data_IF_949546600501
#
_entry.id   IF_949546600501
#
_cell.length_a   1.000
_cell.length_b   1.000
_cell.length_c   1.000
_cell.angle_alpha   90.00
_cell.angle_beta   90.00
_cell.angle_gamma   90.00
#
_symmetry.space_group_name_H-M   'P 1'
#
loop_
_entity.id
_entity.type
_entity.pdbx_description
1 polymer ?
#
# COMPACT_ATOMS: atom_id res chain seq x y z
N UNK A 1 -30.05 -28.63 -9.73
CA UNK A 1 -30.64 -28.34 -11.23
C UNK A 1 -32.22 -27.34 -11.19
N UNK A 2 -32.82 -26.77 -10.13
CA UNK A 2 -33.69 -26.10 -10.16
C UNK A 2 -33.90 -24.81 -10.53
N UNK A 3 -32.82 -24.44 -11.57
CA UNK A 3 -33.21 -22.73 -11.55
C UNK A 3 -32.95 -22.31 -13.13
N UNK A 4 -32.25 -23.36 -14.21
CA UNK A 4 -32.85 -23.28 -15.52
C UNK A 4 -34.16 -23.94 -16.27
N UNK A 5 -34.80 -24.53 -15.51
CA UNK A 5 -36.14 -24.86 -15.55
C UNK A 5 -36.67 -23.87 -16.16
N UNK A 6 -36.70 -22.86 -14.36
CA UNK A 6 -37.54 -21.40 -14.33
C UNK A 6 -37.59 -20.50 -15.70
N UNK A 7 -36.35 -20.41 -16.03
CA UNK A 7 -35.97 -19.39 -17.31
C UNK A 7 -36.71 -20.07 -18.62
N UNK A 8 -36.47 -21.22 -19.26
CA UNK A 8 -37.34 -21.70 -20.14
C UNK A 8 -38.68 -21.61 -20.23
N UNK A 9 -39.58 -21.42 -18.99
CA UNK A 9 -41.27 -21.24 -19.56
C UNK A 9 -41.05 -20.05 -19.75
N UNK A 10 -40.65 -18.69 -19.69
CA UNK A 10 -41.08 -17.34 -19.66
C UNK A 10 -41.39 -16.97 -20.98
N UNK A 11 -42.20 -16.54 -21.36
CA UNK A 11 -42.52 -15.78 -22.68
C UNK A 11 -42.15 -14.60 -22.91
N UNK A 12 -41.50 -13.62 -22.10
CA UNK A 12 -41.63 -12.17 -21.80
C UNK A 12 -40.12 -11.62 -20.78
N UNK A 13 -39.82 -11.13 -21.46
CA UNK A 13 -38.04 -10.62 -21.04
C UNK A 13 -38.13 -8.88 -21.17
N UNK A 14 -38.98 -8.45 -20.18
CA UNK A 14 -39.11 -6.52 -20.11
C UNK A 14 -38.17 -6.47 -18.67
N UNK A 15 -38.04 -5.01 -18.29
CA UNK A 15 -37.60 -4.47 -17.35
C UNK A 15 -38.22 -5.01 -16.09
N UNK A 16 -39.40 -4.79 -16.11
CA UNK A 16 -40.52 -5.24 -14.86
C UNK A 16 -40.27 -6.39 -14.59
N UNK A 17 -40.11 -7.49 -15.38
CA UNK A 17 -40.05 -9.06 -15.06
C UNK A 17 -38.37 -9.31 -14.66
N UNK A 18 -37.37 -8.21 -14.96
CA UNK A 18 -36.24 -9.00 -14.47
C UNK A 18 -35.85 -8.29 -12.96
N UNK A 19 -36.73 -7.03 -13.11
CA UNK A 19 -36.63 -6.54 -11.17
C UNK A 19 -37.12 -7.69 -10.40
N UNK A 20 -38.45 -8.40 -10.90
CA UNK A 20 -39.63 -8.78 -10.11
C UNK A 20 -38.64 -10.33 -10.10
N UNK A 21 -37.40 -10.74 -10.59
CA UNK A 21 -36.90 -12.21 -10.72
C UNK A 21 -35.62 -11.40 -9.74
N UNK A 22 -34.93 -10.12 -9.53
CA UNK A 22 -33.86 -9.82 -8.91
C UNK A 22 -34.62 -9.66 -7.68
N UNK A 23 -35.44 -9.62 -7.53
CA UNK A 23 -36.03 -9.52 -6.26
C UNK A 23 -36.32 -10.79 -5.53
N UNK A 24 -36.81 -11.50 -5.76
CA UNK A 24 -37.08 -13.31 -5.58
C UNK A 24 -35.84 -13.67 -5.28
N UNK A 25 -34.55 -13.84 -6.53
CA UNK A 25 -33.04 -13.75 -5.98
C UNK A 25 -32.57 -13.57 -5.18
N UNK A 26 -32.42 -12.08 -4.45
CA UNK A 26 -31.92 -11.17 -3.39
C UNK A 26 -32.85 -12.19 -2.03
N UNK A 27 -34.19 -12.20 -2.48
CA UNK A 27 -34.61 -13.12 -1.34
C UNK A 27 -34.20 -14.58 -1.04
N UNK A 28 -33.85 -15.30 -2.11
CA UNK A 28 -33.41 -16.51 -1.98
C UNK A 28 -32.11 -16.20 -1.30
N UNK A 29 -30.99 -15.58 -1.64
CA UNK A 29 -29.56 -15.44 -1.07
C UNK A 29 -29.59 -15.42 -0.06
N UNK A 30 -30.78 -14.44 0.49
CA UNK A 30 -30.60 -13.89 1.67
C UNK A 30 -30.93 -15.12 3.25
N UNK A 31 -31.76 -15.92 2.02
CA UNK A 31 -32.05 -17.50 3.23
C UNK A 31 -31.24 -18.32 3.00
N UNK A 32 -30.25 -18.55 2.48
CA UNK A 32 -29.12 -19.45 2.15
C UNK A 32 -28.19 -18.53 2.71
N UNK A 33 -27.76 -17.67 3.08
CA UNK A 33 -26.87 -16.98 3.47
C UNK A 33 -26.62 -17.42 4.91
N UNK A 34 -25.94 -18.43 5.02
CA UNK A 34 -24.86 -18.54 6.77
C UNK A 34 -24.32 -17.00 7.11
N UNK A 35 -24.39 -16.44 7.89
CA UNK A 35 -23.56 -15.32 8.35
C UNK A 35 -22.26 -16.01 8.85
N UNK A 36 -20.91 -15.41 8.35
CA UNK A 36 -19.92 -16.27 8.67
C UNK A 36 -19.84 -16.56 10.22
N UNK A 37 -18.80 -17.53 9.85
CA UNK A 37 -18.86 -18.46 11.33
C UNK A 37 -17.64 -17.15 12.66
N UNK A 38 -17.91 -16.74 13.29
CA UNK A 38 -17.72 -16.22 14.71
C UNK A 38 -15.75 -16.31 14.71
N UNK A 39 -15.44 -17.18 14.54
CA UNK A 39 -14.11 -18.18 15.30
C UNK A 39 -13.51 -18.22 13.90
N UNK A 40 -12.69 -17.08 12.70
CA UNK A 40 -11.63 -16.77 12.22
C UNK A 40 -11.39 -15.74 13.23
N UNK A 41 -10.02 -15.82 13.90
CA UNK A 41 -9.61 -14.37 14.35
C UNK A 41 -9.08 -14.06 13.30
N UNK A 42 -10.49 -12.54 12.83
CA UNK A 42 -9.94 -11.37 12.13
C UNK A 42 -9.22 -10.52 13.14
N UNK A 43 -7.94 -10.67 12.58
CA UNK A 43 -7.40 -9.45 13.42
C UNK A 43 -7.37 -8.23 12.67
N UNK A 44 -8.88 -7.89 12.94
CA UNK A 44 -9.54 -6.40 12.53
C UNK A 44 -8.28 -6.11 11.92
N UNK A 45 -7.68 -6.00 11.15
CA UNK A 45 -6.32 -4.48 10.90
C UNK A 45 -7.45 -3.04 11.30
N UNK A 46 -8.18 -2.61 12.42
CA UNK A 46 -8.40 -1.79 12.84
C UNK A 46 -7.33 -0.77 12.21
N UNK A 47 -7.21 0.47 11.12
CA UNK A 47 -6.65 1.40 11.19
C UNK A 47 -6.10 1.99 12.32
N UNK A 48 -5.03 1.80 12.75
CA UNK A 48 -4.43 2.66 14.20
C UNK A 48 -4.15 3.61 14.04
N UNK A 49 -5.28 4.72 14.06
CA UNK A 49 -5.11 6.14 13.99
C UNK A 49 -3.77 6.79 14.73
N UNK A 50 -3.37 6.42 16.27
CA UNK A 50 -2.30 6.70 16.85
C UNK A 50 -1.13 6.39 15.79
N UNK A 51 -0.89 5.22 15.61
CA UNK A 51 0.26 5.09 14.47
C UNK A 51 0.46 5.87 13.30
N UNK A 52 -0.73 6.14 12.77
CA UNK A 52 -0.60 7.43 11.88
C UNK A 52 -0.05 8.86 12.70
N UNK A 53 -0.82 9.07 13.85
CA UNK A 53 -0.18 10.40 14.21
C UNK A 53 1.25 10.51 14.65
N UNK A 54 1.50 9.63 15.22
CA UNK A 54 3.11 9.03 15.85
C UNK A 54 4.22 9.22 14.29
N UNK A 55 3.72 8.44 13.48
CA UNK A 55 4.34 8.74 11.97
C UNK A 55 4.67 10.21 11.71
N UNK A 56 3.77 10.62 11.79
CA UNK A 56 3.42 12.11 10.96
C UNK A 56 4.06 13.14 12.11
N UNK A 57 4.12 12.54 13.31
CA UNK A 57 5.23 13.54 14.06
C UNK A 57 6.42 13.34 13.87
N UNK A 58 6.67 12.20 13.95
CA UNK A 58 8.45 11.61 13.64
C UNK A 58 9.00 12.31 12.06
N UNK A 59 8.63 13.09 11.57
CA UNK A 59 9.23 13.68 10.18
C UNK A 59 9.65 15.06 10.74
N UNK A 60 10.97 15.23 10.56
CA UNK A 60 11.49 15.58 11.06
C UNK A 60 11.72 17.64 10.12
N UNK A 61 11.80 18.73 10.87
CA UNK A 61 11.96 19.80 9.87
C UNK A 61 12.64 19.94 8.74
N UNK A 62 11.92 20.55 8.18
CA UNK A 62 13.05 20.87 6.37
C UNK A 62 12.59 19.28 5.44
N UNK A 63 11.55 18.60 5.94
CA UNK A 63 11.12 17.10 5.26
C UNK A 63 9.93 17.18 5.34
N UNK A 64 9.49 16.12 4.62
CA UNK A 64 8.35 16.32 4.08
C UNK A 64 8.17 14.84 3.45
N UNK A 65 6.61 14.18 3.98
CA UNK A 65 6.53 12.81 2.87
C UNK A 65 4.64 12.84 2.66
N UNK A 66 4.66 11.61 1.55
CA UNK A 66 3.53 11.67 1.04
C UNK A 66 2.29 10.78 2.08
N UNK A 67 0.82 11.39 1.83
CA UNK A 67 -0.47 10.71 2.59
C UNK A 67 -0.37 9.05 2.16
N UNK A 68 0.30 8.71 0.61
CA UNK A 68 0.44 7.59 0.26
C UNK A 68 0.99 6.58 1.23
N UNK A 69 2.59 7.30 1.86
CA UNK A 69 3.60 6.19 2.84
C UNK A 69 2.96 6.58 3.95
N UNK A 70 2.73 7.60 4.22
CA UNK A 70 1.82 7.54 6.08
C UNK A 70 0.60 6.50 5.78
N UNK A 71 -0.62 6.50 4.87
CA UNK A 71 -1.66 5.77 5.03
C UNK A 71 -1.19 4.21 5.05
N UNK A 72 0.03 3.70 3.90
CA UNK A 72 0.43 2.41 3.56
C UNK A 72 1.34 1.95 5.15
N UNK A 73 1.84 2.70 5.94
CA UNK A 73 2.09 2.17 7.59
C UNK A 73 1.40 2.57 8.49
N UNK A 74 0.47 3.20 8.51
CA UNK A 74 -0.47 3.31 9.30
C UNK A 74 -2.08 2.03 9.17
N UNK A 75 -1.84 1.36 8.02
CA UNK A 75 -2.89 0.00 7.36
C UNK A 75 -3.78 0.71 6.97
N UNK A 76 -3.74 1.46 6.72
CA UNK A 76 -5.21 2.47 5.95
C UNK A 76 -5.09 2.87 4.29
N UNK A 77 -5.93 4.03 4.38
CA UNK A 77 -6.11 4.43 2.66
C UNK A 77 -5.87 6.05 2.30
N UNK A 78 -4.91 6.71 1.79
CA UNK A 78 -4.85 8.25 1.50
C UNK A 78 -6.06 9.50 2.10
N UNK A 79 -7.16 8.75 1.37
CA UNK A 79 -8.24 9.20 1.46
C UNK A 79 -9.00 9.09 3.13
N UNK A 80 -9.25 8.13 3.51
CA UNK A 80 -9.36 8.54 5.49
C UNK A 80 -8.29 9.44 5.83
N UNK A 81 -7.34 8.93 5.84
CA UNK A 81 -5.90 9.46 6.22
C UNK A 81 -6.20 11.12 6.18
N UNK A 82 -6.47 11.39 5.11
CA UNK A 82 -6.72 13.36 4.93
C UNK A 82 -7.88 13.56 5.60
N UNK A 83 -8.81 12.61 5.81
CA UNK A 83 -10.32 12.78 6.52
C UNK A 83 -9.76 12.54 8.35
N UNK A 84 -8.77 12.21 8.39
CA UNK A 84 -8.41 12.11 9.83
C UNK A 84 -7.77 13.20 10.35
N UNK A 85 -6.68 13.53 9.56
CA UNK A 85 -5.72 14.72 9.86
C UNK A 85 -6.76 15.96 9.50
N UNK A 86 -7.49 15.79 8.72
CA UNK A 86 -8.38 16.66 8.69
C UNK A 86 -9.33 17.29 10.21
N UNK A 87 -9.48 16.58 10.45
CA UNK A 87 -10.51 16.57 12.17
C UNK A 87 -9.68 16.49 13.42
N UNK A 88 -8.46 15.77 13.27
CA UNK A 88 -7.47 15.64 14.44
C UNK A 88 -6.67 16.69 14.50
N UNK A 89 -6.00 17.12 16.01
CA UNK A 89 -4.96 18.17 16.02
C UNK A 89 -3.54 16.87 16.06
N UNK A 90 -3.44 17.06 14.93
CA UNK A 90 -1.76 15.82 14.54
C UNK A 90 -0.65 17.21 14.78
N UNK A 91 0.38 17.04 15.47
CA UNK A 91 1.35 17.86 15.23
C UNK A 91 2.18 17.99 13.89
N UNK A 92 2.73 18.53 13.23
CA UNK A 92 3.33 18.23 11.89
C UNK A 92 2.62 17.96 10.48
N UNK A 93 1.19 18.21 10.79
CA UNK A 93 0.51 17.85 9.58
C UNK A 93 0.70 18.20 8.58
N UNK A 94 1.48 19.29 8.92
CA UNK A 94 1.24 20.32 7.09
C UNK A 94 2.92 19.71 6.25
N UNK A 95 3.54 18.67 6.91
CA UNK A 95 4.45 18.13 6.41
C UNK A 95 3.97 16.64 5.82
N UNK A 96 2.84 16.47 5.57
CA UNK A 96 1.87 15.50 4.83
C UNK A 96 1.84 16.06 3.80
N UNK A 97 2.16 15.81 2.63
CA UNK A 97 2.12 16.32 1.01
C UNK A 97 1.32 15.24 0.16
N UNK A 98 0.61 15.61 -0.93
CA UNK A 98 0.63 14.87 -2.04
C UNK A 98 1.01 14.07 -2.55
N UNK A 99 1.57 12.91 -3.64
CA UNK A 99 2.36 11.97 -4.47
C UNK A 99 3.19 12.91 -5.48
N UNK A 100 2.44 14.39 -5.79
CA UNK A 100 3.31 15.51 -6.51
C UNK A 100 4.32 16.25 -6.11
N UNK A 101 4.27 16.46 -4.36
CA UNK A 101 5.03 17.10 -3.33
C UNK A 101 4.36 18.74 -3.27
N UNK A 102 2.82 18.70 -3.64
CA UNK A 102 1.86 19.24 -3.75
C UNK A 102 0.94 19.42 -2.43
N UNK A 103 0.52 20.85 -1.64
CA UNK A 103 -0.11 20.43 -0.68
C UNK A 103 -1.82 20.09 -1.19
N UNK A 104 -2.30 19.16 -0.56
CA UNK A 104 -3.21 19.22 -0.43
C UNK A 104 -4.35 20.30 -0.50
N UNK A 105 -5.23 20.69 -1.40
CA UNK A 105 -5.94 21.56 -1.30
C UNK A 105 -6.94 21.50 -0.29
N UNK A 106 -7.45 20.05 0.15
CA UNK A 106 -8.50 20.07 1.03
C UNK A 106 -7.55 20.22 2.82
N UNK A 107 -6.51 20.21 2.45
CA UNK A 107 -6.26 20.42 4.09
C UNK A 107 -6.48 21.93 4.94
N UNK A 108 -6.65 21.66 5.95
CA UNK A 108 -6.83 22.78 6.64
C UNK A 108 -6.40 22.89 8.05
N UNK A 109 -6.03 23.95 8.59
CA UNK A 109 -4.75 23.95 10.20
C UNK A 109 -6.60 23.89 11.18
N UNK A 110 -5.84 23.10 12.06
CA UNK A 110 -7.06 23.09 13.12
C UNK A 110 -7.33 24.17 13.88
N UNK A 111 -8.70 24.85 14.10
CA UNK A 111 -8.42 25.93 15.35
C UNK A 111 -7.88 25.81 16.44
N UNK A 112 -6.91 26.65 17.01
CA UNK A 112 -6.11 26.90 18.22
C UNK A 112 -4.66 26.28 17.42
N UNK A 113 -4.36 25.53 16.48
CA UNK A 113 -3.17 25.45 16.26
C UNK A 113 -2.02 26.86 15.64
N UNK A 114 -0.89 25.89 16.38
CA UNK A 114 0.27 27.52 16.14
C UNK A 114 0.41 28.13 14.84
N UNK A 115 0.01 27.26 13.61
CA UNK A 115 -0.14 28.05 12.27
C UNK A 115 -1.63 28.77 11.91
N UNK A 116 -2.54 28.07 12.84
CA UNK A 116 -3.90 28.71 12.29
C UNK A 116 -4.06 29.58 11.30
N UNK A 117 -4.69 29.99 10.36
CA UNK A 117 -4.61 30.34 9.39
C UNK A 117 -3.54 31.11 7.97
N UNK A 118 -2.42 30.66 8.68
CA UNK A 118 -1.07 30.35 7.36
C UNK A 118 -1.52 29.54 6.05
N UNK A 119 -0.03 30.37 5.41
CA UNK A 119 -0.31 29.70 4.40
C UNK A 119 0.36 28.38 4.34
N UNK A 120 0.07 26.91 3.96
CA UNK A 120 0.80 26.26 4.03
C UNK A 120 2.74 25.99 3.87
N UNK A 121 2.15 26.73 2.25
CA UNK A 121 3.50 26.49 1.79
C UNK A 121 4.73 27.20 2.39
N UNK A 122 4.35 28.76 3.18
CA UNK A 122 4.57 29.59 3.62
C UNK A 122 5.31 28.89 4.69
N UNK A 123 4.89 27.73 5.69
CA UNK A 123 5.09 27.74 6.56
C UNK A 123 6.06 26.49 6.00
N UNK A 124 5.63 25.54 5.33
CA UNK A 124 7.11 24.65 5.10
C UNK A 124 8.30 25.03 4.64
N UNK A 125 8.16 26.54 3.64
CA UNK A 125 9.48 27.09 3.34
C UNK A 125 10.18 27.60 4.22
N UNK A 126 9.83 28.17 5.22
CA UNK A 126 10.26 28.55 6.69
C UNK A 126 10.74 27.76 7.18
N UNK A 127 10.44 26.46 7.24
CA UNK A 127 11.61 25.14 7.71
C UNK A 127 12.48 24.46 6.54
N UNK A 128 12.84 25.64 5.54
CA UNK A 128 13.79 25.21 4.50
C UNK A 128 13.20 24.22 3.31
N UNK A 129 12.01 23.79 3.46
CA UNK A 129 11.30 23.27 2.08
C UNK A 129 11.51 24.17 1.30
N UNK A 130 12.50 23.83 -0.16
CA UNK A 130 12.20 24.59 -1.33
C UNK A 130 11.10 24.47 -2.41
N UNK A 131 10.52 24.83 -2.71
CA UNK A 131 9.14 24.57 -3.78
C UNK A 131 9.75 25.05 -5.23
N UNK A 132 9.13 24.29 -6.42
CA UNK A 132 9.72 24.81 -7.90
C UNK A 132 8.55 25.95 -8.20
N UNK A 133 8.60 26.17 -9.30
CA UNK A 133 7.86 27.30 -10.13
C UNK A 133 6.20 26.71 -10.38
N UNK A 134 5.77 25.44 -10.11
CA UNK A 134 4.39 24.94 -9.84
C UNK A 134 4.03 24.12 -8.78
N UNK A 135 5.14 24.48 -7.62
CA UNK A 135 4.85 24.61 -6.28
C UNK A 135 4.41 23.39 -5.68
N UNK A 136 5.53 22.66 -6.38
CA UNK A 136 6.50 21.39 -5.89
C UNK A 136 7.18 21.66 -5.02
N UNK A 137 7.03 20.54 -3.91
CA UNK A 137 7.99 20.70 -2.62
C UNK A 137 9.13 19.69 -3.34
N UNK A 138 10.81 20.28 -3.11
CA UNK A 138 12.25 19.39 -3.77
C UNK A 138 12.35 18.03 -3.25
N UNK A 139 12.01 17.35 -4.06
CA UNK A 139 12.00 15.56 -3.80
C UNK A 139 13.35 15.54 -2.63
N UNK A 140 14.35 15.85 -2.65
CA UNK A 140 15.55 15.87 -1.90
C UNK A 140 15.16 15.95 -0.29
N UNK A 141 14.01 16.93 -0.35
CA UNK A 141 13.64 16.99 1.29
C UNK A 141 12.71 16.08 1.52
N UNK A 142 12.25 14.73 0.78
CA UNK A 142 11.26 13.82 0.92
C UNK A 142 12.03 13.13 1.85
N UNK A 143 10.98 12.42 2.53
CA UNK A 143 10.94 11.12 3.68
C UNK A 143 10.56 10.26 2.65
N UNK A 144 11.17 8.88 2.05
CA UNK A 144 10.38 7.81 1.87
C UNK A 144 10.04 6.58 2.97
N UNK A 145 8.91 5.86 2.49
CA UNK A 145 8.20 5.10 3.53
C UNK A 145 9.26 4.02 4.78
N UNK A 146 10.43 3.86 3.61
CA UNK A 146 11.55 3.01 4.94
C UNK A 146 12.04 3.99 5.91
N UNK A 147 12.40 5.20 5.33
CA UNK A 147 13.28 5.76 6.36
C UNK A 147 12.11 6.45 7.32
N UNK A 148 11.09 6.45 7.11
CA UNK A 148 10.19 7.28 7.29
C UNK A 148 9.20 6.16 8.48
N UNK A 149 9.59 4.83 8.31
CA UNK A 149 9.01 3.43 9.86
C UNK A 149 10.41 3.73 10.02
N UNK A 150 11.11 3.79 10.06
CA UNK A 150 12.82 3.90 10.86
C UNK A 150 12.60 5.58 11.89
N UNK A 151 12.05 6.24 11.43
CA UNK A 151 11.71 7.40 12.04
C UNK A 151 10.82 7.20 13.01
N UNK A 152 9.51 6.59 12.81
CA UNK A 152 8.61 6.37 13.32
C UNK A 152 8.88 5.62 14.89
N UNK A 153 9.91 4.64 14.58
CA UNK A 153 10.48 3.47 15.33
C UNK A 153 9.19 2.50 15.17
N UNK A 154 8.91 2.48 14.07
CA UNK A 154 8.03 1.14 13.60
C UNK A 154 9.08 0.35 12.93
N UNK A 155 9.41 -0.62 14.18
CA UNK A 155 10.04 -1.80 14.03
C UNK A 155 8.41 -2.14 12.98
N UNK A 156 9.08 -2.87 11.92
CA UNK A 156 8.22 -3.55 11.04
C UNK A 156 7.74 -4.99 11.82
N UNK A 157 7.01 -5.35 12.46
CA UNK A 157 6.54 -6.87 12.70
C UNK A 157 7.14 -7.83 12.03
N UNK A 158 8.34 -7.45 11.32
CA UNK A 158 9.14 -8.36 10.71
C UNK A 158 8.84 -9.66 11.57
N UNK A 159 7.67 -10.80 10.99
CA UNK A 159 7.85 -12.17 11.30
C UNK A 159 9.01 -12.94 11.36
N UNK A 160 9.61 -12.76 12.38
CA UNK A 160 11.04 -13.37 12.74
C UNK A 160 12.23 -13.29 12.77
N UNK A 161 12.15 -11.65 13.37
CA UNK A 161 13.63 -11.31 13.99
C UNK A 161 13.84 -12.17 15.52
N UNK A 162 13.98 -13.20 15.42
CA UNK A 162 14.96 -14.74 16.29
C UNK A 162 16.52 -14.85 16.34
N UNK A 163 17.44 -14.07 17.46
CA UNK A 163 18.70 -14.55 17.18
C UNK A 163 18.71 -15.87 17.19
N UNK A 164 19.74 -16.46 16.40
CA UNK A 164 20.56 -17.69 16.22
C UNK A 164 21.89 -17.47 15.55
N UNK A 165 22.50 -17.72 16.06
CA UNK A 165 24.12 -17.64 15.49
C UNK A 165 24.38 -19.07 14.55
N UNK A 166 25.53 -17.91 13.96
CA UNK A 166 26.06 -18.77 12.73
C UNK A 166 25.66 -20.04 12.12
N UNK A 167 25.49 -19.80 10.87
CA UNK A 167 25.40 -20.93 9.60
C UNK A 167 24.72 -20.39 8.42
N UNK A 168 24.76 -20.22 7.57
CA UNK A 168 23.68 -19.78 6.53
C UNK A 168 22.82 -20.29 6.22
N UNK A 169 21.74 -19.44 6.37
CA UNK A 169 20.58 -19.62 6.40
C UNK A 169 19.83 -18.89 5.14
N UNK A 170 18.55 -19.06 3.83
CA UNK A 170 18.25 -18.69 3.26
C UNK A 170 17.38 -17.14 3.87
N UNK A 171 17.76 -15.99 3.65
CA UNK A 171 16.65 -14.92 3.97
C UNK A 171 15.11 -15.27 3.49
N UNK A 172 14.36 -15.83 4.46
CA UNK A 172 12.40 -15.69 4.21
C UNK A 172 11.97 -14.92 4.08
N UNK A 173 11.80 -13.89 3.34
CA UNK A 173 10.43 -12.67 3.73
C UNK A 173 9.10 -13.00 3.44
N UNK A 174 8.34 -12.98 4.45
CA UNK A 174 6.99 -13.00 4.62
C UNK A 174 6.59 -12.25 4.55
N UNK A 175 5.34 -11.89 3.58
CA UNK A 175 4.45 -10.40 3.41
C UNK A 175 3.31 -10.73 3.21
N UNK A 176 2.20 -9.73 3.30
CA UNK A 176 1.02 -10.15 3.27
C UNK A 176 0.61 -9.04 1.76
N UNK A 177 0.24 -10.18 1.05
CA UNK A 177 -0.58 -9.93 -0.45
C UNK A 177 -1.85 -9.74 -1.17
N UNK A 178 -2.89 -9.08 -1.17
CA UNK A 178 -4.57 -9.32 -1.65
C UNK A 178 -4.47 -10.04 -0.14
N UNK A 179 -4.12 -9.68 1.04
CA UNK A 179 -4.42 -10.15 2.47
C UNK A 179 -3.97 -11.82 3.01
N UNK A 180 -3.32 -12.22 1.47
CA UNK A 180 -2.71 -13.46 1.68
C UNK A 180 -1.08 -13.04 2.21
N UNK A 181 -0.86 -13.76 3.57
CA UNK A 181 0.27 -14.13 4.11
C UNK A 181 1.27 -14.81 2.95
N UNK A 182 2.19 -14.37 2.58
CA UNK A 182 3.03 -15.55 1.41
C UNK A 182 4.35 -14.89 2.07
N UNK A 183 5.22 -16.19 1.66
CA UNK A 183 6.81 -16.55 1.98
C UNK A 183 7.76 -16.41 0.56
N UNK A 184 8.19 -15.88 0.27
CA UNK A 184 9.66 -15.58 -0.40
C UNK A 184 10.85 -15.64 0.04
N UNK A 185 11.60 -16.83 -0.73
CA UNK A 185 12.84 -17.04 -0.19
C UNK A 185 13.73 -16.53 -1.70
N UNK A 186 14.88 -16.27 -1.13
CA UNK A 186 16.05 -15.91 -2.23
C UNK A 186 16.34 -17.19 -3.56
N UNK A 187 16.45 -18.31 -2.65
CA UNK A 187 16.66 -19.68 -3.68
C UNK A 187 14.85 -19.44 -4.82
N UNK A 188 13.76 -19.35 -4.07
CA UNK A 188 12.39 -19.59 -4.61
C UNK A 188 12.21 -18.23 -5.64
N UNK A 189 12.99 -17.11 -5.82
CA UNK A 189 12.95 -16.15 -6.49
C UNK A 189 14.01 -16.68 -8.11
N UNK A 190 15.30 -17.20 -7.78
CA UNK A 190 16.19 -17.88 -8.94
C UNK A 190 15.73 -18.73 -9.00
N UNK A 191 15.32 -19.98 -8.61
CA UNK A 191 14.60 -20.98 -9.28
C UNK A 191 13.35 -21.02 -10.07
N UNK A 192 12.34 -20.25 -9.46
CA UNK A 192 11.17 -19.94 -10.76
C UNK A 192 11.78 -18.99 -11.89
N UNK A 193 12.40 -17.86 -11.87
CA UNK A 193 13.06 -17.15 -12.42
C UNK A 193 13.94 -17.85 -13.59
N UNK A 194 14.80 -19.26 -13.26
CA UNK A 194 14.99 -20.04 -14.31
C UNK A 194 14.43 -20.75 -15.00
N UNK A 195 13.06 -20.75 -14.76
CA UNK A 195 12.23 -21.85 -15.55
C UNK A 195 11.55 -20.54 -16.79
N UNK A 196 11.52 -19.40 -16.74
CA UNK A 196 11.09 -18.13 -17.22
C UNK A 196 12.02 -17.38 -18.29
N UNK A 197 11.32 -16.80 -19.04
CA UNK A 197 12.12 -15.50 -19.98
C UNK A 197 12.27 -14.75 -19.83
N UNK A 198 12.77 -13.32 -19.47
CA UNK A 198 13.23 -11.80 -19.20
C UNK A 198 12.01 -11.46 -19.94
N UNK A 199 11.15 -10.25 -19.93
CA UNK A 199 10.45 -9.56 -20.71
C UNK A 199 11.09 -8.28 -20.75
N UNK A 200 10.67 -7.18 -22.10
CA UNK A 200 11.33 -5.82 -21.97
C UNK A 200 11.12 -5.44 -20.90
N UNK A 201 12.32 -4.37 -20.86
CA UNK A 201 12.73 -3.86 -19.30
C UNK A 201 12.32 -2.20 -19.63
N UNK A 202 11.34 -1.83 -18.74
CA UNK A 202 10.77 -0.39 -19.21
C UNK A 202 11.19 0.75 -18.26
N UNK A 203 11.34 0.45 -17.19
CA UNK A 203 11.75 1.91 -16.11
C UNK A 203 12.99 1.19 -15.19
N UNK A 204 12.25 0.03 -14.52
CA UNK A 204 13.26 -0.58 -13.04
C UNK A 204 13.61 -1.75 -13.42
N UNK A 205 14.83 -2.09 -13.18
CA UNK A 205 15.45 -3.88 -13.08
C UNK A 205 15.92 -4.38 -12.12
N UNK A 206 15.74 -5.39 -12.02
CA UNK A 206 16.49 -6.67 -10.98
C UNK A 206 17.77 -7.38 -11.49
N UNK A 207 19.10 -7.53 -11.03
CA UNK A 207 19.78 -8.66 -11.62
C UNK A 207 19.27 -9.91 -11.09
N UNK A 208 19.56 -11.29 -11.71
CA UNK A 208 18.75 -12.21 -11.11
C UNK A 208 20.57 -13.28 -11.64
N UNK A 209 21.12 -13.88 -11.04
CA UNK A 209 21.85 -14.89 -11.49
C UNK A 209 22.34 -14.64 -12.56
N UNK A 210 22.80 -13.11 -13.10
CA UNK A 210 23.46 -12.28 -14.01
C UNK A 210 22.29 -12.27 -15.47
N UNK A 211 20.75 -12.53 -15.19
CA UNK A 211 19.84 -12.02 -16.10
C UNK A 211 19.26 -10.17 -15.30
N UNK A 212 19.13 -9.22 -16.06
CA UNK A 212 18.21 -8.24 -16.03
C UNK A 212 17.07 -8.78 -16.10
N UNK A 213 16.03 -8.49 -15.17
CA UNK A 213 14.79 -8.73 -15.58
C UNK A 213 13.80 -7.47 -15.33
N UNK A 214 12.94 -7.19 -15.64
CA UNK A 214 11.85 -6.37 -15.37
C UNK A 214 11.51 -6.44 -13.85
N UNK A 215 11.54 -5.72 -12.74
CA UNK A 215 11.08 -6.16 -11.38
C UNK A 215 9.75 -6.50 -11.38
N UNK A 216 8.67 -6.34 -11.97
CA UNK A 216 7.49 -6.81 -11.53
C UNK A 216 7.03 -8.02 -12.18
N UNK A 217 7.73 -7.87 -13.18
CA UNK A 217 7.56 -9.85 -13.89
C UNK A 217 9.01 -10.90 -13.13
N UNK A 218 9.91 -9.89 -12.60
CA UNK A 218 10.39 -10.99 -11.24
C UNK A 218 9.64 -11.34 -10.09
N UNK A 219 9.25 -10.45 -9.46
CA UNK A 219 8.63 -10.65 -8.28
C UNK A 219 6.94 -11.33 -8.60
N UNK A 220 5.96 -11.23 -10.34
CA UNK A 220 5.21 -11.64 -10.21
C UNK A 220 5.54 -13.18 -10.77
N UNK A 221 6.58 -13.46 -11.29
CA UNK A 221 7.35 -14.69 -11.63
C UNK A 221 7.68 -15.86 -10.20
N UNK A 222 7.79 -15.10 -9.52
CA UNK A 222 8.43 -15.40 -8.27
C UNK A 222 7.46 -16.12 -7.26
N UNK A 223 6.72 -15.04 -7.29
CA UNK A 223 5.21 -15.68 -6.96
C UNK A 223 3.96 -16.46 -7.13
N UNK A 224 4.07 -16.37 -8.13
CA UNK A 224 3.35 -17.52 -9.31
C UNK A 224 1.90 -16.60 -9.68
N UNK A 225 2.15 -15.02 -9.81
CA UNK A 225 1.09 -14.03 -9.68
C UNK A 225 0.65 -13.36 -10.44
N UNK A 226 -0.05 -12.59 -11.13
CA UNK A 226 -0.20 -11.76 -12.33
C UNK A 226 0.45 -10.08 -12.03
N UNK A 227 1.54 -9.44 -12.75
CA UNK A 227 1.96 -8.51 -12.63
C UNK A 227 0.97 -7.07 -12.28
N UNK A 228 0.01 -7.31 -12.74
CA UNK A 228 -1.43 -6.46 -12.55
C UNK A 228 -1.34 -6.30 -10.66
N UNK A 229 -1.20 -7.22 -9.90
CA UNK A 229 -2.13 -6.95 -8.58
C UNK A 229 -0.96 -6.25 -7.70
N UNK A 230 0.06 -5.63 -8.03
CA UNK A 230 1.08 -4.88 -7.31
C UNK A 230 1.83 -4.12 -7.93
N UNK A 231 1.88 -2.80 -7.43
CA UNK A 231 3.06 -1.50 -7.91
C UNK A 231 4.27 -2.37 -8.52
N UNK A 232 5.12 -1.42 -9.05
CA UNK A 232 6.65 -1.99 -8.99
C UNK A 232 7.48 -1.34 -8.13
N UNK A 233 7.01 -0.89 -7.38
CA UNK A 233 7.75 -0.27 -6.12
C UNK A 233 7.60 -1.60 -5.31
N UNK A 234 6.49 -1.76 -4.68
CA UNK A 234 6.18 -3.27 -3.85
C UNK A 234 7.14 -3.92 -4.44
N UNK A 235 7.76 -4.52 -6.08
CA UNK A 235 8.26 -5.53 -6.72
C UNK A 235 9.63 -4.85 -6.28
N UNK A 236 10.20 -3.77 -6.53
CA UNK A 236 11.40 -3.60 -5.77
C UNK A 236 11.97 -3.74 -4.57
N UNK A 237 11.22 -3.17 -3.68
CA UNK A 237 10.80 -3.11 -2.00
C UNK A 237 11.30 -4.78 -1.93
N UNK A 238 11.16 -5.66 -2.29
CA UNK A 238 10.73 -7.26 -1.55
C UNK A 238 12.08 -7.35 -2.71
N UNK A 239 12.22 -7.23 -3.90
CA UNK A 239 13.57 -7.94 -4.11
C UNK A 239 14.61 -7.35 -3.29
N UNK A 240 15.03 -6.08 -3.40
CA UNK A 240 15.96 -5.46 -2.85
C UNK A 240 16.07 -5.95 -0.82
N UNK A 241 14.89 -5.98 -0.38
CA UNK A 241 14.83 -6.84 1.29
C UNK A 241 15.60 -8.54 0.81
N UNK A 242 15.10 -9.30 -0.06
CA UNK A 242 15.77 -10.20 -0.49
C UNK A 242 17.39 -9.96 -1.17
N UNK A 243 17.94 -8.92 -0.60
CA UNK A 243 19.61 -8.69 -1.48
C UNK A 243 19.96 -8.73 -3.03
N UNK A 244 18.81 -8.98 -3.37
CA UNK A 244 18.59 -8.68 -4.85
C UNK A 244 19.67 -7.00 -5.54
N UNK A 245 20.34 -7.07 -6.30
CA UNK A 245 20.70 -6.20 -7.06
C UNK A 245 19.92 -5.33 -8.12
N UNK A 246 19.55 -4.19 -7.82
CA UNK A 246 18.07 -3.45 -8.25
C UNK A 246 18.44 -2.03 -8.86
N UNK A 247 18.39 -1.54 -10.27
CA UNK A 247 18.17 -0.63 -11.18
C UNK A 247 17.21 0.27 -11.46
N UNK A 248 17.66 1.63 -12.06
CA UNK A 248 16.60 2.18 -12.81
C UNK A 248 16.83 2.95 -13.73
N UNK A 249 16.70 3.43 -14.90
CA UNK A 249 16.77 4.85 -15.46
C UNK A 249 16.32 5.48 -15.13
#
# INVERSE_FOLDING_TARGET
MALNSYIAGQSAWGVTELNARGADLAALISREWTAPVDDVLVQESTVSWSVAAEIIDSIPVGRWTTYGDVASLAGTHPVPLGGYISRTPIRHAWRVLQAAGTVSPGFRWIPGSEHEGADVRAVLESEGIEFDLDGRAAGTARVNIAELAELAGIEFDDAGSMDFGDEQGDEEVVFTLDGIERRLTREAVRDRLRSATPGKITTYWVEVDGIVWPVKQALAVALGIEATQFQSWTARQRLSTLGFEIGGE
#
